data_IF_023034678465
#
_entry.id   IF_023034678465
#
_cell.length_a   1.000
_cell.length_b   1.000
_cell.length_c   1.000
_cell.angle_alpha   90.00
_cell.angle_beta   90.00
_cell.angle_gamma   90.00
#
_symmetry.space_group_name_H-M   'P 1'
#
loop_
_entity.id
_entity.type
_entity.pdbx_description
1 polymer ?
#
# COMPACT_ATOMS: atom_id res chain seq x y z
N UNK A 1 25.42 24.77 -14.92
CA UNK A 1 24.12 23.82 -15.04
C UNK A 1 24.65 23.10 -14.20
N UNK A 2 23.86 22.28 -13.43
CA UNK A 2 24.15 21.49 -12.34
C UNK A 2 24.20 19.68 -13.18
N UNK A 3 24.64 19.27 -11.83
CA UNK A 3 24.08 17.21 -12.15
C UNK A 3 22.68 16.85 -11.74
N UNK A 4 22.42 15.85 -12.36
CA UNK A 4 20.66 15.33 -12.15
C UNK A 4 21.03 15.07 -10.49
N UNK A 5 20.05 15.46 -9.81
CA UNK A 5 19.49 14.88 -8.29
C UNK A 5 19.07 13.56 -8.13
N UNK A 6 18.88 13.16 -6.55
CA UNK A 6 18.18 11.52 -6.65
C UNK A 6 17.26 10.93 -7.42
N UNK A 7 15.75 11.86 -7.56
CA UNK A 7 14.80 11.67 -8.28
C UNK A 7 14.87 11.54 -9.76
N UNK A 8 15.97 12.05 -10.44
CA UNK A 8 16.08 11.77 -11.72
C UNK A 8 16.87 10.86 -11.84
N UNK A 9 17.73 10.19 -10.96
CA UNK A 9 18.84 8.66 -11.05
C UNK A 9 17.65 7.45 -10.89
N UNK A 10 16.93 7.98 -9.83
CA UNK A 10 16.05 6.52 -9.63
C UNK A 10 14.67 6.46 -10.94
N UNK A 11 14.05 7.34 -11.44
CA UNK A 11 13.79 6.86 -12.86
C UNK A 11 14.58 6.16 -13.74
N UNK A 12 15.83 6.41 -13.59
CA UNK A 12 16.65 5.61 -14.65
C UNK A 12 16.60 4.04 -14.47
N UNK A 13 16.03 3.31 -13.15
CA UNK A 13 15.56 2.04 -13.23
C UNK A 13 17.17 1.55 -12.84
N UNK A 14 18.20 1.41 -12.47
CA UNK A 14 19.23 1.33 -12.08
C UNK A 14 19.63 0.45 -11.15
N UNK A 15 20.28 -0.77 -10.59
CA UNK A 15 19.91 -1.33 -9.52
C UNK A 15 19.65 -1.13 -8.02
N UNK A 16 20.91 -0.18 -7.85
CA UNK A 16 20.31 0.93 -6.57
C UNK A 16 18.83 1.41 -6.39
N UNK A 17 17.82 1.43 -7.83
CA UNK A 17 16.62 1.98 -7.48
C UNK A 17 15.78 0.62 -7.50
N UNK A 18 16.25 -0.51 -7.79
CA UNK A 18 15.25 -1.30 -8.09
C UNK A 18 14.84 -2.27 -6.65
N UNK A 19 13.68 -2.84 -6.76
CA UNK A 19 12.97 -3.65 -6.05
C UNK A 19 13.84 -4.86 -5.53
N UNK A 20 14.37 -5.04 -4.78
CA UNK A 20 15.13 -6.83 -4.50
C UNK A 20 14.29 -7.80 -4.76
N UNK A 21 13.29 -7.84 -5.94
CA UNK A 21 11.61 -8.68 -6.38
C UNK A 21 12.40 -10.26 -6.16
N UNK A 22 13.72 -10.88 -5.63
CA UNK A 22 14.33 -12.10 -5.47
C UNK A 22 13.74 -12.69 -4.08
N UNK A 23 13.51 -11.29 -3.30
CA UNK A 23 13.14 -11.45 -1.88
C UNK A 23 11.89 -11.54 -1.94
N UNK A 24 10.65 -11.37 -2.53
CA UNK A 24 9.18 -11.58 -2.73
C UNK A 24 8.78 -13.09 -2.88
N UNK A 25 7.78 -13.23 -2.14
CA UNK A 25 7.56 -15.15 -2.09
C UNK A 25 6.92 -14.95 -3.52
N UNK A 26 5.45 -13.64 -3.45
CA UNK A 26 4.33 -13.93 -4.77
C UNK A 26 3.94 -12.66 -4.41
N UNK A 27 3.03 -12.56 -6.00
CA UNK A 27 2.11 -11.35 -5.41
C UNK A 27 1.25 -11.16 -5.19
N UNK A 28 0.75 -10.94 -4.42
CA UNK A 28 -0.67 -10.71 -3.11
C UNK A 28 -1.78 -10.35 -4.21
N UNK A 29 -2.59 -10.98 -4.83
CA UNK A 29 -3.67 -10.85 -5.94
C UNK A 29 -4.10 -11.93 -5.49
N UNK A 30 -5.77 -11.58 -6.22
CA UNK A 30 -6.76 -12.49 -6.18
C UNK A 30 -6.59 -13.36 -7.77
N UNK A 31 -6.98 -14.31 -7.82
CA UNK A 31 -7.16 -15.32 -9.08
C UNK A 31 -8.13 -14.74 -9.76
N UNK A 32 -8.29 -14.73 -11.11
CA UNK A 32 -9.10 -14.42 -11.96
C UNK A 32 -10.08 -15.61 -11.66
N UNK A 33 -10.98 -15.29 -11.32
CA UNK A 33 -12.10 -16.64 -11.02
C UNK A 33 -13.56 -15.85 -11.28
N UNK A 34 -14.30 -16.73 -12.05
CA UNK A 34 -15.78 -16.38 -12.66
C UNK A 34 -16.62 -15.58 -11.21
N UNK A 35 -17.04 -14.56 -11.65
CA UNK A 35 -18.10 -13.71 -10.08
C UNK A 35 -18.87 -14.17 -10.16
N UNK A 36 -19.41 -15.10 -10.70
CA UNK A 36 -20.60 -15.91 -10.63
C UNK A 36 -21.05 -16.68 -9.47
N UNK A 37 -19.70 -17.76 -9.66
CA UNK A 37 -19.73 -18.70 -8.66
C UNK A 37 -18.64 -18.65 -7.58
N UNK A 38 -18.82 -19.49 -6.28
CA UNK A 38 -18.49 -19.21 -4.92
C UNK A 38 -17.62 -20.67 -4.68
N UNK A 39 -16.65 -20.50 -4.71
CA UNK A 39 -15.42 -21.18 -4.45
C UNK A 39 -14.95 -21.51 -3.07
N UNK A 40 -14.39 -22.22 -2.78
CA UNK A 40 -14.07 -22.74 -1.08
C UNK A 40 -12.67 -22.83 -1.32
N UNK A 41 -11.49 -22.57 -0.82
CA UNK A 41 -10.19 -22.84 -0.54
C UNK A 41 -9.55 -22.38 1.14
N UNK A 42 -8.33 -23.58 0.99
CA UNK A 42 -7.69 -23.54 2.34
C UNK A 42 -6.75 -22.96 2.87
N UNK A 43 -6.64 -22.36 4.25
CA UNK A 43 -5.65 -21.54 3.92
C UNK A 43 -4.41 -22.33 4.19
N UNK A 44 -3.01 -22.73 3.65
CA UNK A 44 -2.18 -23.59 3.98
C UNK A 44 -0.97 -23.02 4.73
N UNK A 45 -0.70 -22.02 4.78
CA UNK A 45 0.02 -20.99 5.43
C UNK A 45 -0.03 -19.45 5.79
N UNK A 46 0.91 -19.24 6.74
CA UNK A 46 0.76 -17.78 7.06
C UNK A 46 2.15 -17.59 6.89
N UNK A 47 3.03 -17.13 5.56
CA UNK A 47 4.22 -16.65 4.84
C UNK A 47 4.51 -15.17 5.77
N UNK A 48 5.75 -14.87 6.36
CA UNK A 48 6.68 -13.91 6.05
C UNK A 48 7.02 -13.63 4.30
N UNK A 49 6.71 -12.12 4.36
CA UNK A 49 6.83 -11.60 3.19
C UNK A 49 7.77 -10.42 3.21
N UNK A 50 8.92 -10.57 2.90
CA UNK A 50 10.06 -9.30 3.34
C UNK A 50 9.35 -7.81 2.38
N UNK A 51 9.27 -7.04 3.22
CA UNK A 51 9.45 -5.48 2.37
C UNK A 51 8.16 -5.55 2.38
N UNK A 52 7.03 -6.26 2.26
CA UNK A 52 5.11 -6.05 2.09
C UNK A 52 4.70 -5.36 3.67
N UNK A 53 5.88 -5.83 4.85
CA UNK A 53 5.48 -4.84 6.06
C UNK A 53 3.67 -6.39 6.39
N UNK A 54 3.39 -6.75 5.90
CA UNK A 54 2.13 -7.58 6.29
C UNK A 54 2.36 -9.45 5.63
N UNK A 55 1.84 -10.13 6.89
CA UNK A 55 1.86 -11.54 6.00
C UNK A 55 1.10 -11.69 5.18
N UNK A 56 1.24 -12.89 4.73
CA UNK A 56 0.72 -13.41 3.23
C UNK A 56 -0.20 -14.50 3.71
N UNK A 57 -1.12 -14.99 3.43
CA UNK A 57 -1.87 -16.13 3.62
C UNK A 57 -2.11 -16.99 2.21
N UNK A 58 -1.24 -17.97 2.16
CA UNK A 58 -1.27 -18.93 1.23
C UNK A 58 -2.50 -19.38 1.24
N UNK A 59 -3.56 -19.79 0.25
CA UNK A 59 -4.48 -20.14 -0.17
C UNK A 59 -4.98 -21.31 -1.21
N UNK A 60 -4.96 -22.36 -0.66
CA UNK A 60 -5.09 -23.55 -2.26
C UNK A 60 -7.07 -23.47 -2.17
N UNK A 61 -7.23 -22.83 -3.76
CA UNK A 61 -8.27 -23.42 -3.93
C UNK A 61 -9.10 -25.15 -4.17
N UNK A 62 -10.04 -25.16 -4.03
CA UNK A 62 -10.32 -26.81 -4.44
C UNK A 62 -10.74 -26.75 -6.07
N UNK A 63 -10.06 -26.01 -6.77
CA UNK A 63 -9.26 -26.11 -8.16
C UNK A 63 -8.28 -26.67 -7.78
N UNK A 64 -7.49 -26.55 -6.96
CA UNK A 64 -5.68 -26.96 -6.92
C UNK A 64 -4.85 -25.77 -7.12
N UNK A 65 -5.77 -24.55 -7.74
CA UNK A 65 -5.22 -23.46 -8.11
C UNK A 65 -4.45 -23.15 -6.61
N UNK A 66 -3.13 -22.12 -6.35
CA UNK A 66 -2.80 -21.78 -5.02
C UNK A 66 -2.52 -20.42 -5.53
N UNK A 67 -3.15 -19.51 -4.78
CA UNK A 67 -2.90 -17.73 -5.07
C UNK A 67 -2.41 -17.27 -3.48
N UNK A 68 -2.60 -15.96 -3.29
CA UNK A 68 -1.58 -15.41 -1.95
C UNK A 68 -2.62 -14.10 -1.70
N UNK A 69 -2.72 -13.83 -0.67
CA UNK A 69 -3.49 -12.27 0.00
C UNK A 69 -2.65 -11.99 0.89
N UNK A 70 -2.96 -10.80 1.32
CA UNK A 70 -2.75 -10.29 2.26
C UNK A 70 -3.15 -10.81 3.36
N UNK A 71 -2.51 -11.23 4.90
CA UNK A 71 -3.73 -12.30 5.76
C UNK A 71 -4.61 -10.94 6.20
N UNK A 72 -5.78 -11.05 6.97
CA UNK A 72 -6.64 -10.26 7.88
C UNK A 72 -6.28 -10.78 8.86
N UNK A 73 -6.45 -10.18 10.09
CA UNK A 73 -6.39 -10.52 11.54
C UNK A 73 -7.83 -11.22 11.61
N UNK A 74 -7.04 -12.63 12.60
CA UNK A 74 -7.83 -13.69 13.12
C UNK A 74 -8.01 -14.64 11.76
N UNK A 75 -7.17 -14.38 10.79
CA UNK A 75 -7.05 -15.71 9.88
C UNK A 75 -5.89 -16.90 10.55
N UNK A 76 -6.65 -17.96 10.33
CA UNK A 76 -5.09 -19.24 10.88
C UNK A 76 -5.14 -20.53 9.73
N UNK A 77 -4.25 -21.03 10.27
CA UNK A 77 -3.97 -22.18 9.11
C UNK A 77 -4.63 -23.38 9.08
N UNK A 78 -5.30 -23.71 8.13
CA UNK A 78 -7.00 -24.69 8.09
C UNK A 78 -7.94 -24.22 8.10
N UNK A 79 -8.01 -22.84 7.94
CA UNK A 79 -9.47 -22.23 7.89
C UNK A 79 -9.81 -22.36 6.26
N UNK A 80 -11.30 -22.69 6.42
CA UNK A 80 -11.78 -22.68 5.16
C UNK A 80 -12.55 -21.06 4.79
N UNK A 81 -11.62 -20.53 3.67
CA UNK A 81 -12.53 -19.09 2.85
C UNK A 81 -12.90 -19.96 1.94
N UNK A 82 -13.89 -18.44 2.10
CA UNK A 82 -15.33 -18.80 0.80
C UNK A 82 -14.69 -17.35 -0.18
N UNK A 83 -15.19 -17.22 -1.31
CA UNK A 83 -14.64 -16.76 -2.55
C UNK A 83 -15.69 -16.40 -3.48
N UNK A 84 -16.52 -15.26 -3.42
CA UNK A 84 -17.82 -15.35 -4.16
C UNK A 84 -18.77 -14.13 -3.39
N UNK A 85 -19.84 -14.27 -4.32
CA UNK A 85 -21.16 -13.89 -4.11
C UNK A 85 -21.99 -14.47 -3.00
N UNK A 86 -21.73 -15.56 -2.61
CA UNK A 86 -22.56 -16.61 -1.79
C UNK A 86 -21.94 -16.74 -0.39
N UNK A 87 -20.65 -16.47 -0.53
CA UNK A 87 -19.32 -16.37 0.70
C UNK A 87 -20.31 -15.68 1.80
N UNK A 88 -19.94 -16.56 3.20
CA UNK A 88 -20.50 -15.98 4.11
C UNK A 88 -19.66 -14.60 4.44
N UNK A 89 -20.37 -13.88 5.19
CA UNK A 89 -20.05 -12.31 5.93
C UNK A 89 -18.81 -12.57 6.91
N UNK A 90 -18.35 -13.26 7.07
CA UNK A 90 -17.16 -12.95 8.28
C UNK A 90 -15.78 -13.04 7.88
N UNK A 91 -15.09 -12.63 9.44
CA UNK A 91 -13.74 -12.29 8.74
C UNK A 91 -12.62 -13.42 7.62
N UNK A 92 -11.83 -12.52 6.79
CA UNK A 92 -11.18 -13.62 5.80
C UNK A 92 -11.94 -13.81 4.79
N UNK A 93 -13.45 -14.16 4.37
CA UNK A 93 -13.96 -14.17 3.49
C UNK A 93 -13.75 -13.03 2.39
N UNK A 94 -13.56 -13.30 0.79
CA UNK A 94 -13.87 -12.28 -0.19
C UNK A 94 -14.81 -12.49 -1.09
N UNK A 95 -15.72 -11.20 -0.78
CA UNK A 95 -17.19 -11.16 -1.21
C UNK A 95 -16.73 -9.82 -2.12
N UNK A 96 -17.72 -9.89 -3.55
CA UNK A 96 -18.10 -8.26 -4.38
C UNK A 96 -18.48 -8.09 -3.03
N UNK A 97 -18.11 -6.21 -3.07
CA UNK A 97 -18.44 -5.38 -2.25
C UNK A 97 -19.97 -4.80 -2.14
N UNK A 98 -20.59 -5.14 -3.22
CA UNK A 98 -22.34 -4.97 -3.48
C UNK A 98 -22.99 -6.17 -2.52
N UNK A 99 -22.25 -7.27 -2.27
CA UNK A 99 -23.04 -8.31 -1.28
C UNK A 99 -22.59 -7.39 0.41
N UNK A 100 -21.61 -7.34 1.00
CA UNK A 100 -20.96 -6.93 1.77
C UNK A 100 -22.08 -5.85 2.76
N UNK A 101 -22.64 -6.40 3.59
CA UNK A 101 -23.34 -5.27 4.38
C UNK A 101 -22.50 -3.60 4.65
N UNK A 102 -23.52 -2.72 4.89
CA UNK A 102 -22.66 -1.22 5.28
C UNK A 102 -22.29 -1.24 6.66
N UNK A 103 -21.20 -0.72 7.00
CA UNK A 103 -20.68 -0.32 7.83
C UNK A 103 -19.36 -1.43 8.47
N UNK A 104 -19.49 -2.66 7.62
CA UNK A 104 -18.47 -3.41 7.61
C UNK A 104 -16.72 -2.99 6.73
N UNK A 105 -15.63 -3.35 8.39
CA UNK A 105 -14.61 -3.08 7.67
C UNK A 105 -13.85 -3.86 7.04
N UNK A 106 -13.36 -3.21 5.69
CA UNK A 106 -12.55 -4.55 4.45
C UNK A 106 -11.21 -4.24 4.04
N UNK A 107 -10.59 -5.29 3.40
CA UNK A 107 -9.21 -5.07 3.28
C UNK A 107 -9.41 -5.63 1.90
N UNK A 108 -8.07 -5.23 1.14
CA UNK A 108 -7.59 -5.39 -0.19
C UNK A 108 -8.33 -4.98 -1.30
N UNK A 109 -9.21 -4.05 -1.27
CA UNK A 109 -10.23 -3.48 -1.98
C UNK A 109 -9.51 -3.12 -3.73
N UNK A 110 -10.93 -4.07 -4.54
CA UNK A 110 -10.03 -4.25 -5.98
C UNK A 110 -10.72 -2.48 -6.24
N UNK A 111 -9.86 -1.58 -6.94
CA UNK A 111 -10.62 -0.67 -7.64
C UNK A 111 -10.88 -0.66 -8.71
N UNK A 112 -10.60 -1.59 -9.78
CA UNK A 112 -11.95 -2.39 -10.96
C UNK A 112 -11.76 -3.72 -10.59
N UNK A 113 -12.86 -3.81 -11.25
CA UNK A 113 -13.28 -5.68 -10.25
C UNK A 113 -12.13 -6.46 -11.43
N UNK A 114 -11.67 -7.90 -10.66
CA UNK A 114 -10.99 -8.41 -11.42
C UNK A 114 -8.95 -7.58 -11.56
N UNK A 115 -9.00 -6.53 -10.75
CA UNK A 115 -7.49 -5.88 -10.80
C UNK A 115 -6.86 -7.14 -9.74
N UNK A 116 -7.05 -7.57 -8.84
CA UNK A 116 -6.52 -8.43 -7.86
C UNK A 116 -6.58 -7.75 -6.10
N UNK A 117 -6.94 -6.47 -5.90
CA UNK A 117 -6.90 -5.76 -4.90
C UNK A 117 -6.05 -4.66 -4.89
N UNK A 118 -6.23 -3.41 -4.66
CA UNK A 118 -5.32 -2.25 -4.84
C UNK A 118 -5.48 -1.30 -3.70
N UNK A 119 -6.38 -1.20 -3.14
CA UNK A 119 -7.01 0.04 -1.61
C UNK A 119 -6.99 -1.08 -0.06
N UNK A 120 -6.77 -0.20 1.03
CA UNK A 120 -6.63 -0.87 1.91
C UNK A 120 -5.48 -2.17 1.96
N UNK A 121 -4.21 -2.49 1.81
CA UNK A 121 -3.44 -3.47 1.68
C UNK A 121 -2.47 -3.65 2.99
N UNK A 122 -2.40 -2.33 3.23
CA UNK A 122 -0.89 -2.39 4.46
C UNK A 122 -1.37 -2.70 5.92
N UNK A 123 -0.45 -2.76 6.27
CA UNK A 123 -0.39 -3.38 7.87
C UNK A 123 -1.53 -2.99 8.82
N UNK A 124 -2.42 -3.20 9.44
CA UNK A 124 -3.66 -2.79 10.40
C UNK A 124 -4.60 -1.69 9.79
N UNK A 125 -4.26 -1.71 8.18
CA UNK A 125 -5.26 -0.41 7.41
C UNK A 125 -6.23 -1.95 6.94
N UNK A 126 -7.47 -0.75 6.87
CA UNK A 126 -8.74 -1.23 5.98
C UNK A 126 -9.78 -0.25 5.82
N UNK A 127 -10.65 -0.32 4.76
CA UNK A 127 -11.56 0.36 4.49
C UNK A 127 -12.92 -0.02 5.09
N UNK A 128 -13.92 0.84 5.24
CA UNK A 128 -15.31 0.91 5.32
C UNK A 128 -15.86 0.89 4.59
N UNK A 129 -17.28 0.22 4.20
CA UNK A 129 -18.40 0.90 3.41
C UNK A 129 -19.22 1.52 3.95
N UNK A 130 -19.60 2.46 3.47
CA UNK A 130 -20.33 3.75 3.59
C UNK A 130 -21.38 3.30 3.23
N UNK A 131 -21.75 3.18 2.14
CA UNK A 131 -23.27 3.07 1.40
C UNK A 131 -23.32 2.57 -0.07
N UNK A 132 -24.25 2.04 -0.15
CA UNK A 132 -24.60 0.94 -1.65
C UNK A 132 -25.62 2.01 -2.79
N UNK A 133 -25.34 2.46 -4.00
CA UNK A 133 -26.39 2.86 -4.54
C UNK A 133 -25.74 2.51 -6.26
N UNK A 134 -26.95 1.61 -6.48
CA UNK A 134 -26.81 0.73 -7.59
C UNK A 134 -25.42 -0.08 -8.14
N UNK A 135 -25.23 0.32 -9.40
CA UNK A 135 -23.46 -0.53 -9.34
C UNK A 135 -22.70 0.14 -9.02
N UNK A 136 -22.75 0.82 -7.73
CA UNK A 136 -21.14 1.99 -7.19
C UNK A 136 -21.78 1.58 -5.85
N UNK A 137 -20.26 1.51 -4.84
CA UNK A 137 -20.34 1.05 -3.03
C UNK A 137 -19.80 2.31 -3.32
N UNK A 138 -19.95 3.28 -2.03
CA UNK A 138 -18.98 4.30 -1.46
C UNK A 138 -18.59 3.44 -0.84
N UNK A 139 -17.21 3.64 -0.38
CA UNK A 139 -16.12 2.96 0.23
C UNK A 139 -14.95 4.56 0.90
N UNK A 140 -15.23 4.49 2.60
CA UNK A 140 -14.12 4.81 3.26
C UNK A 140 -12.63 4.62 3.44
N UNK A 141 -11.99 5.00 1.97
CA UNK A 141 -10.55 4.52 2.71
C UNK A 141 -9.56 5.06 3.85
N UNK A 142 -8.57 4.32 4.32
CA UNK A 142 -7.85 4.50 5.29
C UNK A 142 -7.28 5.96 5.50
N UNK A 143 -7.30 6.51 3.99
CA UNK A 143 -6.81 8.20 4.25
C UNK A 143 -7.99 9.15 4.88
N UNK A 144 -9.09 8.68 4.72
CA UNK A 144 -10.40 9.47 4.85
C UNK A 144 -11.16 9.77 3.86
N UNK A 145 -10.15 9.35 2.85
CA UNK A 145 -11.22 9.82 1.64
C UNK A 145 -12.25 8.83 1.00
N UNK A 146 -13.25 9.59 0.95
CA UNK A 146 -14.76 8.62 0.23
C UNK A 146 -14.36 8.52 -1.60
N UNK A 147 -14.25 6.93 -1.57
CA UNK A 147 -13.95 6.50 -3.07
C UNK A 147 -15.34 5.77 -3.43
N UNK A 148 -15.83 5.91 -4.83
CA UNK A 148 -16.45 4.66 -5.36
C UNK A 148 -15.76 3.89 -5.71
N UNK A 149 -16.49 2.80 -5.76
CA UNK A 149 -16.01 1.31 -6.58
C UNK A 149 -17.16 1.11 -7.32
N UNK A 150 -16.59 -0.33 -8.37
CA UNK A 150 -18.09 -1.00 -8.88
C UNK A 150 -18.46 -2.34 -7.34
N UNK A 151 -19.79 -2.40 -7.93
CA UNK A 151 -20.38 -3.58 -6.89
C UNK A 151 -19.37 -4.88 -6.98
N UNK A 152 -19.25 -4.89 -8.24
CA UNK A 152 -18.81 -6.17 -8.35
C UNK A 152 -17.22 -6.07 -8.07
N UNK A 153 -16.58 -4.92 -7.41
CA UNK A 153 -15.48 -5.34 -6.57
C UNK A 153 -15.16 -6.03 -6.23
N UNK A 154 -14.18 -7.18 -5.81
CA UNK A 154 -13.53 -7.63 -4.82
C UNK A 154 -12.93 -7.20 -3.20
N UNK A 155 -13.37 -7.67 -2.23
CA UNK A 155 -12.53 -6.93 -1.29
C UNK A 155 -12.30 -7.98 -0.04
N UNK A 156 -11.71 -8.58 0.46
CA UNK A 156 -11.74 -9.81 1.71
C UNK A 156 -12.28 -8.82 3.02
N UNK A 157 -13.16 -9.50 3.75
CA UNK A 157 -13.74 -8.85 5.32
C UNK A 157 -12.98 -9.05 6.14
N UNK A 158 -12.43 -7.32 6.94
CA UNK A 158 -11.76 -8.15 8.28
C UNK A 158 -10.75 -6.69 7.87
N UNK A 159 -9.82 -6.48 8.84
CA UNK A 159 -8.31 -5.58 8.93
C UNK A 159 -7.10 -6.21 8.50
N UNK A 160 -6.65 -5.42 7.68
CA UNK A 160 -5.31 -6.42 7.31
C UNK A 160 -4.37 -6.34 9.29
N UNK A 161 -3.89 -7.50 8.48
CA UNK A 161 -3.20 -8.12 9.84
C UNK A 161 -1.60 -7.41 10.09
N UNK A 162 -1.49 -7.35 11.22
CA UNK A 162 0.08 -7.10 11.97
C UNK A 162 -0.24 -5.23 12.22
N UNK A 163 -1.08 -4.99 12.76
CA UNK A 163 -1.34 -3.86 13.30
C UNK A 163 -0.59 -3.34 14.56
N UNK A 164 -0.53 -2.15 14.96
CA UNK A 164 0.31 -1.60 16.02
C UNK A 164 1.95 -1.27 15.26
N UNK A 165 2.25 -2.39 14.15
CA UNK A 165 3.38 -2.11 14.19
C UNK A 165 5.01 -0.80 13.99
N UNK A 166 3.98 0.24 13.83
CA UNK A 166 4.70 1.76 13.28
C UNK A 166 4.65 1.86 15.11
N UNK A 167 3.88 1.34 15.95
CA UNK A 167 4.07 2.33 17.74
C UNK A 167 5.21 1.72 18.06
N UNK A 168 5.91 1.10 17.48
CA UNK A 168 7.47 0.48 18.15
C UNK A 168 8.45 1.27 17.36
N UNK A 169 9.34 2.24 18.02
CA UNK A 169 10.05 3.56 17.65
C UNK A 169 10.97 2.14 16.84
N UNK A 170 12.35 2.85 15.70
CA UNK A 170 13.63 1.61 16.03
C UNK A 170 14.27 1.62 16.65
N UNK A 171 14.70 2.77 17.00
CA UNK A 171 15.78 2.89 18.12
C UNK A 171 17.35 3.48 17.40
N UNK A 172 17.69 2.23 16.58
CA UNK A 172 19.20 2.32 15.85
C UNK A 172 19.08 2.61 14.50
N UNK A 173 20.03 2.48 14.00
CA UNK A 173 20.39 2.98 12.70
C UNK A 173 20.35 1.23 11.95
N UNK A 174 21.20 0.62 12.94
CA UNK A 174 21.39 -0.62 12.01
C UNK A 174 20.03 -1.56 11.96
N UNK A 175 18.79 -1.08 13.23
CA UNK A 175 17.60 -1.60 12.79
C UNK A 175 16.65 -0.64 11.29
N UNK A 176 17.44 -0.04 11.15
CA UNK A 176 16.96 1.17 10.26
C UNK A 176 17.15 0.59 8.61
N UNK A 177 18.70 -0.11 8.56
CA UNK A 177 19.10 -0.17 7.50
C UNK A 177 18.50 -1.62 7.10
N UNK A 178 17.90 -2.81 8.22
CA UNK A 178 17.21 -4.06 7.66
C UNK A 178 15.92 -3.91 6.88
N UNK A 179 15.10 -2.40 7.96
CA UNK A 179 14.07 -2.39 7.46
C UNK A 179 13.56 -1.89 5.98
N UNK A 180 14.96 -0.97 5.76
CA UNK A 180 15.01 -0.25 4.18
C UNK A 180 15.31 -1.15 3.12
N UNK A 181 16.61 -2.07 3.63
CA UNK A 181 17.06 -2.76 2.68
C UNK A 181 16.23 -4.05 2.10
N UNK A 182 15.02 -4.14 2.35
CA UNK A 182 14.20 -4.77 2.30
C UNK A 182 13.03 -4.43 0.95
N UNK A 183 13.66 -3.15 0.88
CA UNK A 183 13.15 -2.17 0.03
C UNK A 183 14.03 -1.71 -1.11
N UNK A 184 12.81 -1.24 -2.24
CA UNK A 184 13.89 0.03 -2.83
C UNK A 184 13.60 1.16 -2.42
N UNK A 185 13.98 1.40 -1.23
CA UNK A 185 14.41 2.61 -0.55
C UNK A 185 15.43 3.44 -0.34
N UNK A 186 15.41 4.97 -1.16
CA UNK A 186 16.91 5.09 -0.66
C UNK A 186 17.36 5.55 1.42
N UNK A 187 18.37 4.88 1.60
CA UNK A 187 18.64 5.16 3.02
C UNK A 187 19.87 4.70 3.14
N UNK A 188 21.04 5.78 3.75
CA UNK A 188 20.97 6.88 4.64
C UNK A 188 20.49 8.34 3.23
N UNK A 189 19.76 9.22 4.15
CA UNK A 189 19.42 10.29 3.60
C UNK A 189 20.44 11.66 3.80
N UNK A 190 20.87 11.99 2.53
CA UNK A 190 21.58 13.20 2.54
C UNK A 190 20.75 14.74 2.40
N UNK A 191 20.62 15.33 3.28
CA UNK A 191 20.16 17.18 3.31
C UNK A 191 20.45 17.28 2.04
N UNK A 192 19.31 17.86 1.29
CA UNK A 192 19.94 18.73 -0.39
C UNK A 192 20.87 19.87 0.20
N UNK A 193 20.61 20.48 1.49
CA UNK A 193 21.86 21.85 1.64
C UNK A 193 23.07 20.94 2.17
N UNK A 194 23.43 19.70 2.39
CA UNK A 194 24.94 19.18 3.09
C UNK A 194 25.22 18.88 1.79
N UNK A 195 24.65 19.39 0.41
CA UNK A 195 25.24 19.10 -0.98
C UNK A 195 26.11 20.57 -1.14
N UNK A 196 26.82 20.25 -2.36
CA UNK A 196 27.36 21.02 -3.20
C UNK A 196 26.39 21.32 -3.72
N UNK A 197 26.46 22.77 -4.47
CA UNK A 197 25.18 23.81 -5.59
C UNK A 197 24.81 23.11 -6.81
N UNK A 198 26.16 22.85 -7.04
CA UNK A 198 26.17 21.32 -8.57
C UNK A 198 24.89 20.18 -8.37
N UNK A 199 24.93 19.54 -6.97
CA UNK A 199 24.44 18.43 -6.92
C UNK A 199 22.85 18.82 -6.40
N UNK A 200 22.67 19.83 -5.89
CA UNK A 200 20.90 19.97 -5.32
C UNK A 200 20.67 21.64 -6.00
N UNK A 201 19.46 21.83 -5.85
CA UNK A 201 18.83 23.23 -6.18
C UNK A 201 19.29 24.19 -4.60
N UNK A 202 19.33 23.64 -3.24
CA UNK A 202 19.36 24.06 -1.72
C UNK A 202 20.99 24.50 -1.48
N UNK A 203 22.03 23.80 -2.48
CA UNK A 203 23.46 23.35 -1.45
C UNK A 203 23.86 24.80 -2.12
N UNK A 204 24.83 24.59 -1.20
CA UNK A 204 26.38 25.84 -1.96
C UNK A 204 26.30 26.63 -0.43
N UNK A 205 25.29 26.76 0.54
CA UNK A 205 25.22 28.11 1.17
C UNK A 205 25.02 27.30 2.43
N UNK A 206 25.03 28.39 3.72
CA UNK A 206 24.91 27.82 5.33
C UNK A 206 23.48 27.60 5.67
N UNK A 207 22.61 28.33 4.66
CA UNK A 207 20.70 28.17 4.42
C UNK A 207 20.74 27.92 3.08
N UNK A 208 18.87 27.40 3.09
CA UNK A 208 18.78 27.48 1.86
C UNK A 208 18.24 28.47 1.31
N UNK A 209 18.85 29.33 0.27
CA UNK A 209 19.05 30.63 -0.22
C UNK A 209 17.54 31.28 -0.89
N UNK A 210 16.60 29.78 -1.38
CA UNK A 210 15.13 29.73 -1.86
C UNK A 210 14.08 29.80 -1.10
N UNK A 211 13.36 30.03 -1.47
CA UNK A 211 12.08 29.44 -0.85
C UNK A 211 11.70 28.02 -1.13
N UNK A 212 11.40 27.36 -0.27
CA UNK A 212 11.02 25.70 -0.80
C UNK A 212 9.92 25.10 -0.98
N UNK A 213 9.05 26.58 -1.29
CA UNK A 213 7.68 25.86 -1.91
C UNK A 213 8.19 26.30 -3.47
N UNK A 214 7.69 24.85 -4.15
CA UNK A 214 7.99 24.54 -5.74
C UNK A 214 6.64 24.56 -6.47
N UNK A 215 6.26 25.80 -7.37
CA UNK A 215 5.38 25.55 -8.18
C UNK A 215 5.13 24.09 -8.69
N UNK A 216 3.92 23.71 -9.15
CA UNK A 216 3.69 22.03 -9.94
C UNK A 216 4.16 22.41 -11.10
N UNK A 217 4.64 22.98 -11.92
CA UNK A 217 4.78 23.47 -13.37
C UNK A 217 6.04 23.40 -13.35
N UNK A 218 6.72 23.47 -12.36
CA UNK A 218 8.47 23.67 -12.48
C UNK A 218 8.98 22.39 -13.11
N UNK A 219 10.04 22.88 -13.87
CA UNK A 219 10.41 20.98 -14.63
C UNK A 219 11.75 20.42 -13.35
N UNK A 220 10.89 18.72 -14.19
CA UNK A 220 12.17 18.16 -12.88
C UNK A 220 13.64 18.49 -12.91
N UNK A 221 13.98 18.17 -11.74
CA UNK A 221 15.46 18.37 -11.46
C UNK A 221 15.10 19.78 -10.64
N UNK A 222 13.95 20.59 -10.63
CA UNK A 222 13.96 21.72 -9.61
C UNK A 222 12.25 21.74 -8.51
N UNK A 223 11.65 21.03 -9.12
CA UNK A 223 10.74 20.15 -7.77
C UNK A 223 11.60 19.48 -6.95
N UNK A 224 11.64 20.25 -5.94
CA UNK A 224 12.78 20.27 -4.47
C UNK A 224 11.96 20.94 -3.18
N UNK A 225 11.83 20.20 -2.26
CA UNK A 225 11.20 20.56 -1.02
C UNK A 225 9.93 20.73 -1.04
N UNK A 226 9.01 21.77 -0.70
CA UNK A 226 7.38 21.74 -0.67
C UNK A 226 6.94 22.05 -2.06
N UNK A 227 6.81 20.74 -2.79
CA UNK A 227 6.02 20.58 -3.79
C UNK A 227 5.00 20.98 -3.99
N UNK A 228 4.61 22.26 -4.81
CA UNK A 228 2.80 22.42 -5.17
C UNK A 228 2.31 22.65 -3.78
N UNK A 229 2.49 22.86 -2.20
CA UNK A 229 2.40 22.57 -1.20
C UNK A 229 1.38 24.64 -0.81
N UNK A 230 -0.51 24.18 -0.86
CA UNK A 230 -0.96 24.71 -0.68
C UNK A 230 -1.05 25.66 1.08
N UNK A 231 -0.50 25.45 1.38
CA UNK A 231 0.28 25.71 2.86
C UNK A 231 1.78 25.15 3.74
N UNK A 232 1.97 25.92 4.18
CA UNK A 232 3.27 25.52 5.22
C UNK A 232 3.19 25.94 6.27
N UNK A 233 4.48 25.19 7.38
CA UNK A 233 3.63 25.58 8.72
C UNK A 233 2.88 24.86 9.89
N UNK A 234 2.56 24.56 10.72
CA UNK A 234 1.36 24.51 11.75
C UNK A 234 0.66 25.78 11.76
N UNK A 235 -0.76 25.24 11.98
CA UNK A 235 -1.69 26.53 12.29
C UNK A 235 -1.65 27.22 13.62
N UNK A 236 -0.88 28.47 13.06
CA UNK A 236 -0.80 29.44 14.26
C UNK A 236 -2.01 28.92 15.26
N UNK A 237 -2.16 28.36 16.55
CA UNK A 237 -3.82 28.72 17.11
C UNK A 237 -4.49 30.10 16.72
N UNK A 238 -5.61 29.88 17.16
CA UNK A 238 -5.93 31.56 17.22
C UNK A 238 -5.96 31.24 19.16
#
# INVERSE_FOLDING_TARGET
>A
MGKRIVVQRRGRGSPTWRTPDHLHVAPARYPPLDPSKTYKGLVRDLIHDPGRWVPLAEIELETGEVFYIPAVEGMYVGQVIEIGPQARISNGHILPVGFIPEGIQVANVEKIPGDGGRYARSSGTYAVIMGKSGDKVKILLPSGKVMEVSAMARAIIGVVAGGGRLEKPLLKAGTAHWKWSAKSHWWPRVRGLAMNPVSHPHGGGRHVGRPTTVSRNAPPGRKVGHTAARRTGRRKGK
#
